data_IF_736783328406
#
_entry.id   IF_736783328406
#
_cell.length_a   1.000
_cell.length_b   1.000
_cell.length_c   1.000
_cell.angle_alpha   90.00
_cell.angle_beta   90.00
_cell.angle_gamma   90.00
#
_symmetry.space_group_name_H-M   'P 1'
#
loop_
_entity.id
_entity.type
_entity.pdbx_description
1 polymer ?
#
# COMPACT_ATOMS: atom_id res chain seq x y z
N UNK A 1 25.21 -8.34 -10.12
CA UNK A 1 24.40 -9.05 -9.28
C UNK A 1 23.62 -7.52 -8.69
N UNK A 2 22.29 -7.55 -8.68
CA UNK A 2 21.43 -6.25 -8.53
C UNK A 2 20.80 -6.81 -7.08
N UNK A 3 21.61 -6.57 -5.93
CA UNK A 3 21.26 -6.15 -4.59
C UNK A 3 20.12 -5.65 -4.19
N UNK A 4 19.77 -4.90 -4.94
CA UNK A 4 18.28 -3.57 -4.87
C UNK A 4 17.42 -3.89 -5.88
N UNK A 5 15.40 -3.09 -5.52
CA UNK A 5 14.78 -3.48 -5.74
C UNK A 5 14.28 -1.80 -5.90
N UNK A 6 13.80 -1.74 -7.21
CA UNK A 6 12.56 -1.02 -7.19
C UNK A 6 11.22 -0.98 -7.17
N UNK A 7 10.32 -0.52 -6.11
CA UNK A 7 9.04 -0.61 -5.91
C UNK A 7 8.11 0.30 -6.08
N UNK A 8 6.85 0.85 -6.30
CA UNK A 8 6.09 1.74 -6.32
C UNK A 8 4.62 1.74 -5.06
N UNK A 9 4.97 2.72 -4.92
CA UNK A 9 3.80 2.68 -3.44
C UNK A 9 2.46 3.84 -4.38
N UNK A 10 1.25 2.74 -4.41
CA UNK A 10 0.16 3.66 -4.51
C UNK A 10 -1.15 4.06 -3.68
N UNK A 11 -1.33 5.32 -4.06
CA UNK A 11 -2.91 5.58 -3.32
C UNK A 11 -3.48 6.31 -3.80
N UNK A 12 -5.00 6.23 -3.93
CA UNK A 12 -5.98 6.55 -4.79
C UNK A 12 -6.89 7.13 -3.76
N UNK A 13 -7.38 8.84 -3.86
CA UNK A 13 -8.06 9.65 -3.27
C UNK A 13 -9.36 9.77 -4.55
N UNK A 14 -10.46 9.69 -4.71
CA UNK A 14 -11.35 9.99 -6.18
C UNK A 14 -10.72 11.00 -6.86
N UNK A 15 -10.04 12.46 -6.16
CA UNK A 15 -9.86 13.75 -6.88
C UNK A 15 -8.19 13.66 -6.66
N UNK A 16 -7.50 12.39 -6.58
CA UNK A 16 -6.47 12.78 -6.31
C UNK A 16 -5.21 11.58 -6.19
N UNK A 17 -4.28 11.13 -7.17
CA UNK A 17 -3.75 9.90 -6.98
C UNK A 17 -2.12 10.55 -6.39
N UNK A 18 -1.86 9.53 -5.86
CA UNK A 18 0.00 9.42 -5.06
C UNK A 18 0.37 8.17 -5.56
N UNK A 19 1.73 8.55 -6.20
CA UNK A 19 2.66 7.22 -6.38
C UNK A 19 3.81 7.44 -5.98
N UNK A 20 4.79 6.86 -5.31
CA UNK A 20 6.00 6.90 -4.96
C UNK A 20 7.18 5.74 -5.14
N UNK A 21 8.09 6.01 -6.22
CA UNK A 21 9.37 4.84 -6.24
C UNK A 21 9.56 5.06 -5.44
N UNK A 22 10.01 3.84 -5.16
CA UNK A 22 11.52 3.48 -3.40
C UNK A 22 12.35 2.26 -4.43
N UNK A 23 13.41 2.79 -4.07
CA UNK A 23 14.69 1.82 -4.04
C UNK A 23 15.02 1.76 -2.90
N UNK A 24 15.10 0.11 -2.65
CA UNK A 24 15.37 -0.41 -1.29
C UNK A 24 16.04 -2.00 -1.35
N UNK A 25 16.65 -2.39 -0.50
CA UNK A 25 17.29 -4.40 -0.86
C UNK A 25 16.72 -4.96 -0.91
N UNK A 26 16.48 -5.93 -1.65
CA UNK A 26 15.97 -6.67 -2.19
C UNK A 26 15.35 -7.54 -1.24
N UNK A 27 16.01 -7.98 -0.01
CA UNK A 27 15.30 -8.53 0.87
C UNK A 27 13.85 -8.14 1.80
N UNK A 28 14.07 -6.76 1.63
CA UNK A 28 13.20 -5.49 2.30
C UNK A 28 11.20 -6.03 1.85
N UNK A 29 10.69 -5.92 2.96
CA UNK A 29 9.63 -6.07 3.47
C UNK A 29 8.81 -5.13 2.51
N UNK A 30 7.50 -5.49 2.47
CA UNK A 30 6.29 -4.43 2.14
C UNK A 30 5.98 -3.39 3.81
N UNK A 31 6.47 -3.66 4.88
CA UNK A 31 6.41 -2.75 5.97
C UNK A 31 7.56 -1.34 5.73
N UNK A 32 8.48 -2.04 5.05
CA UNK A 32 10.18 -1.47 4.95
C UNK A 32 9.77 -0.72 4.03
N UNK A 33 9.06 -1.15 2.67
CA UNK A 33 8.56 -0.60 1.74
C UNK A 33 7.62 0.86 1.82
N UNK A 34 6.45 0.33 2.83
CA UNK A 34 5.77 1.78 3.08
C UNK A 34 6.09 2.34 3.90
N UNK A 35 7.19 2.54 5.23
CA UNK A 35 8.22 3.44 5.79
C UNK A 35 8.91 3.96 4.99
N UNK A 36 9.36 3.47 3.88
CA UNK A 36 10.48 4.40 2.85
C UNK A 36 9.44 5.65 1.73
N UNK A 37 7.86 4.90 1.83
CA UNK A 37 7.30 6.04 0.78
C UNK A 37 6.53 6.83 1.49
N UNK A 38 6.56 6.35 3.23
CA UNK A 38 5.92 7.63 3.69
C UNK A 38 6.93 8.72 4.19
N UNK A 39 8.16 8.27 4.07
CA UNK A 39 9.52 9.48 4.50
C UNK A 39 9.18 10.29 2.84
N UNK A 40 9.35 9.72 1.98
CA UNK A 40 9.20 10.26 0.52
C UNK A 40 8.06 11.10 0.22
N UNK A 41 6.80 10.93 1.04
CA UNK A 41 5.44 11.66 1.30
C UNK A 41 5.78 12.82 1.93
N UNK A 42 5.81 12.74 2.90
CA UNK A 42 6.25 13.59 3.96
C UNK A 42 7.07 14.90 3.68
N UNK A 43 8.29 14.49 2.87
CA UNK A 43 9.39 15.28 2.25
C UNK A 43 8.32 16.35 1.34
N UNK A 44 7.38 15.31 1.07
CA UNK A 44 6.89 16.18 -0.70
C UNK A 44 5.44 16.73 0.25
N UNK A 45 4.89 16.58 1.64
CA UNK A 45 3.49 17.32 2.34
C UNK A 45 2.66 16.46 1.72
N UNK A 46 3.08 14.90 1.41
CA UNK A 46 1.88 14.38 0.80
C UNK A 46 1.41 13.55 1.64
N UNK A 47 2.06 13.15 2.94
CA UNK A 47 1.96 12.22 3.87
C UNK A 47 0.48 12.12 4.80
N UNK A 48 -0.23 13.40 4.70
CA UNK A 48 -1.35 13.45 5.86
C UNK A 48 -2.68 12.43 5.70
N UNK A 49 -3.09 12.63 3.91
CA UNK A 49 -4.49 12.01 3.93
C UNK A 49 -3.73 10.18 3.36
N UNK A 50 -2.80 10.03 3.83
CA UNK A 50 -2.26 8.73 3.69
C UNK A 50 -2.87 7.74 4.47
N UNK A 51 -3.45 6.03 4.95
CA UNK A 51 -3.66 5.63 6.17
C UNK A 51 -2.52 4.30 5.76
N UNK A 52 -0.97 5.20 6.25
CA UNK A 52 0.00 4.20 6.47
C UNK A 52 -0.45 3.03 7.36
N UNK A 53 -1.22 3.07 8.46
CA UNK A 53 -1.48 2.02 9.08
C UNK A 53 -2.46 0.94 8.84
N UNK A 54 -2.82 1.46 7.70
CA UNK A 54 -4.14 0.36 7.26
C UNK A 54 -3.55 -0.84 6.53
N UNK A 55 -4.07 -1.85 7.12
CA UNK A 55 -3.95 -3.35 6.76
C UNK A 55 -4.11 -3.96 5.21
N UNK A 56 -5.01 -2.44 4.53
CA UNK A 56 -5.42 -3.04 3.45
C UNK A 56 -4.85 -2.88 2.31
N UNK A 57 -4.06 -3.78 2.32
CA UNK A 57 -2.63 -3.51 1.00
C UNK A 57 -2.70 -4.60 0.01
N UNK A 58 -2.22 -4.15 -1.25
CA UNK A 58 -2.43 -5.65 -2.59
C UNK A 58 -1.05 -4.97 -2.98
N UNK A 59 -0.95 -6.07 -4.09
CA UNK A 59 0.09 -5.99 -4.89
C UNK A 59 -0.44 -6.58 -6.28
N UNK A 60 -0.75 -5.57 -6.97
CA UNK A 60 -1.10 -6.36 -8.44
C UNK A 60 -2.55 -7.03 -7.71
N UNK A 61 -3.28 -6.06 -7.25
CA UNK A 61 -4.72 -6.39 -6.99
C UNK A 61 -5.09 -7.56 -6.05
N UNK A 62 -4.17 -8.06 -5.40
CA UNK A 62 -4.11 -9.48 -4.51
C UNK A 62 -3.66 -9.00 -3.35
N UNK A 63 -4.24 -8.97 -2.13
CA UNK A 63 -4.01 -9.01 -0.49
C UNK A 63 -2.58 -9.19 -0.59
N UNK A 64 -1.61 -8.46 0.43
CA UNK A 64 -0.59 -8.78 0.78
C UNK A 64 -0.41 -8.39 2.28
N UNK A 65 0.25 -8.83 2.86
CA UNK A 65 0.88 -8.51 4.48
C UNK A 65 1.93 -7.69 4.82
N UNK A 66 2.06 -7.37 5.54
CA UNK A 66 3.30 -5.92 6.03
C UNK A 66 4.58 -7.11 5.60
N UNK A 67 5.19 -7.94 6.11
CA UNK A 67 5.89 -9.16 6.11
C UNK A 67 5.87 -9.82 4.73
N UNK A 68 5.05 -9.27 4.34
CA UNK A 68 5.79 -10.41 2.60
C UNK A 68 7.11 -9.49 2.24
N UNK A 69 7.47 -10.08 1.53
CA UNK A 69 9.03 -9.51 0.32
C UNK A 69 8.42 -8.98 -1.05
N UNK A 70 7.75 -7.41 -1.43
CA UNK A 70 7.94 -7.55 -2.60
C UNK A 70 9.08 -7.94 -4.10
N UNK A 71 8.77 -8.01 -4.87
CA UNK A 71 9.73 -8.09 -5.96
C UNK A 71 10.08 -7.11 -6.78
N UNK A 72 11.16 -6.88 -7.42
CA UNK A 72 11.57 -5.95 -8.28
C UNK A 72 10.23 -5.90 -9.17
N UNK A 73 10.08 -4.43 -8.89
CA UNK A 73 8.81 -3.90 -10.09
C UNK A 73 7.56 -3.73 -9.73
N UNK A 74 7.43 -4.21 -8.53
CA UNK A 74 6.39 -4.58 -8.01
C UNK A 74 5.62 -3.09 -7.72
N UNK A 75 4.37 -2.84 -7.15
CA UNK A 75 3.32 -2.31 -7.00
C UNK A 75 2.54 -2.63 -6.26
N UNK A 76 2.85 -1.91 -4.87
CA UNK A 76 1.89 -1.66 -3.37
C UNK A 76 0.98 -0.88 -3.57
N UNK A 77 -0.31 -1.13 -3.30
CA UNK A 77 -1.51 -0.27 -3.07
C UNK A 77 -1.96 -0.44 -1.46
N UNK A 78 -2.28 0.83 -1.41
CA UNK A 78 -2.77 1.04 -0.38
C UNK A 78 -4.25 1.39 -0.63
N UNK A 79 -5.36 0.51 0.75
CA UNK A 79 -6.28 0.96 0.04
C UNK A 79 -6.92 1.54 0.89
N UNK A 80 -7.61 2.47 0.99
CA UNK A 80 -8.41 3.42 2.11
C UNK A 80 -9.47 2.57 2.82
N UNK A 81 -9.28 2.75 4.19
CA UNK A 81 -10.19 1.72 5.09
C UNK A 81 -11.81 1.84 4.57
N UNK A 82 -12.28 0.91 3.89
CA UNK A 82 -13.80 1.06 4.10
C UNK A 82 -14.53 2.27 4.97
N UNK A 83 -14.77 3.16 4.78
CA UNK A 83 -15.89 3.59 5.54
C UNK A 83 -16.63 2.74 5.95
N UNK A 84 -17.45 3.16 7.10
CA UNK A 84 -18.19 2.52 7.33
C UNK A 84 -19.51 2.42 6.96
N UNK A 85 -19.79 1.22 6.08
CA UNK A 85 -21.14 1.57 5.18
C UNK A 85 -22.03 -0.12 5.77
N UNK A 86 -23.29 0.35 6.06
CA UNK A 86 -23.55 -0.94 7.16
C UNK A 86 -23.96 -1.69 5.86
N UNK A 87 -24.55 -1.24 4.64
CA UNK A 87 -24.59 -2.12 3.03
C UNK A 87 -23.50 -3.04 3.05
N UNK A 88 -22.01 -2.33 2.95
CA UNK A 88 -21.08 -3.25 2.54
C UNK A 88 -20.85 -4.30 3.61
N UNK A 89 -21.28 -4.14 4.71
CA UNK A 89 -20.96 -5.00 5.82
C UNK A 89 -21.54 -6.43 6.18
N UNK A 90 -22.84 -5.88 5.95
CA UNK A 90 -24.07 -6.46 5.24
C UNK A 90 -24.21 -7.67 4.18
N UNK A 91 -23.43 -7.11 3.08
CA UNK A 91 -23.23 -8.03 1.86
C UNK A 91 -22.38 -8.67 2.29
N UNK A 92 -21.31 -8.51 2.49
CA UNK A 92 -19.39 -9.39 3.55
C UNK A 92 -20.16 -10.16 4.21
N UNK A 93 -21.14 -10.17 5.34
CA UNK A 93 -21.46 -10.71 6.19
C UNK A 93 -22.44 -12.23 4.95
N UNK A 94 -22.96 -12.08 4.46
CA UNK A 94 -24.19 -12.55 3.62
C UNK A 94 -22.77 -13.40 2.96
N UNK A 95 -22.09 -13.47 2.19
CA UNK A 95 -20.88 -14.13 1.30
C UNK A 95 -20.19 -14.40 2.29
N UNK A 96 -20.03 -14.79 4.00
CA UNK A 96 -18.99 -15.26 4.75
C UNK A 96 -19.76 -16.06 4.93
N UNK A 97 -21.15 -16.32 4.17
CA UNK A 97 -22.10 -18.00 4.81
C UNK A 97 -21.29 -18.85 4.21
#
# INVERSE_FOLDING_TARGET
MNDRKHCLVAFALPARQFLWSVELPAAATVAQLLEQARLQARARGEDGPVPWDSDSLGIFGEPCRREDVPRDGDRLEIYRPLVHDPRASRRTRVRGR
#
